data_IF_667822176203
#
_entry.id   IF_667822176203
#
_cell.length_a   1.000
_cell.length_b   1.000
_cell.length_c   1.000
_cell.angle_alpha   90.00
_cell.angle_beta   90.00
_cell.angle_gamma   90.00
#
_symmetry.space_group_name_H-M   'P 1'
#
loop_
_entity.id
_entity.type
_entity.pdbx_description
1 polymer ?
#
# COMPACT_ATOMS: atom_id res chain seq x y z
N UNK A 1 38.37 39.27 4.16
CA UNK A 1 38.72 38.42 3.81
C UNK A 1 37.68 37.86 1.92
N UNK A 2 38.47 36.97 1.26
CA UNK A 2 37.68 37.56 -0.09
C UNK A 2 37.21 35.46 -0.28
N UNK A 3 36.13 35.66 -0.04
CA UNK A 3 35.84 34.07 -0.65
C UNK A 3 35.58 34.14 -1.54
N UNK A 4 36.57 33.50 -2.60
CA UNK A 4 36.68 32.88 -3.68
C UNK A 4 34.95 32.18 -4.39
N UNK A 5 34.32 32.97 -5.35
CA UNK A 5 32.98 32.40 -5.36
C UNK A 5 32.81 30.94 -5.78
N UNK A 6 34.11 30.42 -6.47
CA UNK A 6 34.74 29.14 -6.85
C UNK A 6 34.18 28.34 -5.99
N UNK A 7 34.53 28.32 -4.43
CA UNK A 7 34.51 27.87 -3.38
C UNK A 7 33.48 27.39 -2.80
N UNK A 8 32.68 28.77 -2.80
CA UNK A 8 31.07 28.89 -2.46
C UNK A 8 30.47 27.98 -3.44
N UNK A 9 30.62 28.18 -4.57
CA UNK A 9 29.80 27.14 -5.13
C UNK A 9 29.91 25.84 -5.26
N UNK A 10 31.28 25.42 -4.92
CA UNK A 10 31.55 24.04 -4.59
C UNK A 10 31.24 23.57 -3.75
N UNK A 11 30.86 24.25 -2.56
CA UNK A 11 30.12 23.88 -1.00
C UNK A 11 28.43 23.55 -1.44
N UNK A 12 27.65 24.60 -2.27
CA UNK A 12 26.39 24.52 -2.56
C UNK A 12 26.41 23.35 -3.13
N UNK A 13 27.28 22.52 -4.20
CA UNK A 13 27.12 21.82 -5.16
C UNK A 13 27.08 20.52 -4.33
N UNK A 14 27.94 19.83 -3.18
CA UNK A 14 28.24 19.32 -2.39
C UNK A 14 26.68 19.07 -1.59
N UNK A 15 25.95 19.94 -1.17
CA UNK A 15 24.75 19.95 0.06
C UNK A 15 23.33 19.37 -1.05
N UNK A 16 24.02 19.28 -2.63
CA UNK A 16 22.30 19.06 -3.04
C UNK A 16 22.34 17.81 -3.39
N UNK A 17 23.68 17.21 -3.21
CA UNK A 17 23.72 15.43 -3.46
C UNK A 17 23.43 14.92 -2.25
N UNK A 18 23.29 15.43 -0.86
CA UNK A 18 22.67 14.35 0.60
C UNK A 18 21.43 14.03 0.60
N UNK A 19 20.49 14.72 -0.44
CA UNK A 19 19.03 14.54 -0.71
C UNK A 19 18.61 13.32 -1.70
N UNK A 20 19.67 12.45 -2.25
CA UNK A 20 19.11 11.23 -3.47
C UNK A 20 19.66 9.68 -2.75
N UNK A 21 18.97 9.77 -1.24
CA UNK A 21 18.95 8.04 -0.55
C UNK A 21 17.97 7.88 -1.22
N UNK A 22 18.06 6.75 -2.32
CA UNK A 22 17.19 5.61 -2.82
C UNK A 22 16.49 5.23 -1.73
N UNK A 23 15.20 5.59 -1.23
CA UNK A 23 14.13 4.73 0.01
C UNK A 23 14.29 3.15 -1.20
N UNK A 24 14.91 2.21 -0.42
CA UNK A 24 14.68 0.84 -0.09
C UNK A 24 13.43 0.50 0.11
N UNK A 25 12.53 0.06 -0.91
CA UNK A 25 11.10 -0.10 -0.56
C UNK A 25 10.91 -1.28 0.56
N UNK A 26 11.05 -1.09 1.30
CA UNK A 26 10.59 -2.45 2.54
C UNK A 26 9.67 -3.25 2.19
N UNK A 27 8.63 -2.58 1.48
CA UNK A 27 7.47 -3.52 0.73
C UNK A 27 7.26 -3.51 -0.76
N UNK A 28 6.69 -4.83 -0.59
CA UNK A 28 6.45 -4.75 -2.56
C UNK A 28 4.78 -4.17 -2.84
N UNK A 29 4.98 -3.21 -3.69
CA UNK A 29 3.86 -2.38 -3.84
C UNK A 29 3.33 -2.83 -4.84
N UNK A 30 3.94 -3.28 -6.25
CA UNK A 30 3.51 -3.55 -7.42
C UNK A 30 2.73 -2.52 -7.67
N UNK A 31 1.30 -3.02 -8.62
CA UNK A 31 0.84 -2.25 -9.16
C UNK A 31 -0.73 -1.93 -7.95
N UNK A 32 -0.44 -1.68 -7.01
CA UNK A 32 -1.48 -1.73 -5.88
C UNK A 32 -1.76 -0.01 -5.37
N UNK A 33 -1.12 0.94 -6.10
CA UNK A 33 -1.32 1.89 -6.17
C UNK A 33 -2.06 2.67 -7.00
N UNK A 34 -1.71 1.94 -8.41
CA UNK A 34 -2.86 2.14 -9.97
C UNK A 34 -3.74 1.74 -8.91
N UNK A 35 -4.22 0.43 -9.07
CA UNK A 35 -5.52 -0.33 -8.29
C UNK A 35 -6.38 1.09 -7.45
N UNK A 36 -6.02 1.20 -6.19
CA UNK A 36 -6.17 2.09 -5.28
C UNK A 36 -7.32 3.26 -5.97
N UNK A 37 -6.00 3.74 -6.88
CA UNK A 37 -6.29 4.69 -7.76
C UNK A 37 -7.79 4.75 -8.45
N UNK A 38 -7.76 3.75 -9.57
CA UNK A 38 -8.69 3.11 -10.30
C UNK A 38 -10.09 2.76 -9.15
N UNK A 39 -9.69 2.45 -7.85
CA UNK A 39 -11.14 2.05 -7.17
C UNK A 39 -11.67 3.53 -6.85
N UNK A 40 -11.03 4.51 -6.26
CA UNK A 40 -11.41 5.72 -6.26
C UNK A 40 -11.95 6.53 -7.01
N UNK A 41 -11.54 6.69 -8.80
CA UNK A 41 -12.16 6.89 -9.67
C UNK A 41 -13.42 6.01 -10.18
N UNK A 42 -13.53 4.75 -9.76
CA UNK A 42 -14.94 3.94 -10.38
C UNK A 42 -14.29 3.15 -11.65
N UNK A 43 -12.96 3.26 -12.04
CA UNK A 43 -12.77 3.16 -13.48
C UNK A 43 -12.44 1.89 -13.65
N UNK A 44 -12.51 1.32 -13.10
CA UNK A 44 -12.19 -0.45 -13.39
C UNK A 44 -13.27 -1.37 -12.58
N UNK A 45 -13.86 -2.23 -13.05
CA UNK A 45 -15.04 -3.53 -12.21
C UNK A 45 -13.86 -4.11 -10.99
N UNK A 46 -14.83 -4.24 -10.15
CA UNK A 46 -13.97 -4.74 -8.67
C UNK A 46 -13.20 -6.16 -8.92
N UNK A 47 -13.67 -6.88 -9.50
CA UNK A 47 -13.24 -7.99 -10.20
C UNK A 47 -11.97 -8.09 -10.65
N UNK A 48 -11.89 -6.97 -11.46
CA UNK A 48 -10.54 -6.76 -12.08
C UNK A 48 -9.76 -6.12 -11.17
N UNK A 49 -9.76 -5.55 -10.24
CA UNK A 49 -9.27 -4.98 -8.97
C UNK A 49 -9.08 -6.14 -8.09
N UNK A 50 -9.64 -6.77 -7.42
CA UNK A 50 -9.10 -8.11 -7.14
C UNK A 50 -8.09 -8.72 -7.53
N UNK A 51 -8.42 -9.51 -8.61
CA UNK A 51 -7.21 -10.22 -9.51
C UNK A 51 -6.11 -9.26 -9.20
N UNK A 52 -5.81 -8.00 -9.52
CA UNK A 52 -4.54 -7.00 -9.60
C UNK A 52 -4.03 -7.30 -8.10
N UNK A 53 -4.82 -7.24 -7.22
CA UNK A 53 -4.12 -7.12 -5.72
C UNK A 53 -3.61 -8.39 -5.51
N UNK A 54 -4.72 -9.59 -5.52
CA UNK A 54 -4.14 -11.10 -5.42
C UNK A 54 -3.10 -11.40 -6.19
N UNK A 55 -2.64 -10.79 -7.30
CA UNK A 55 -1.38 -11.04 -8.19
C UNK A 55 -0.28 -10.49 -7.63
N UNK A 56 -0.84 -8.93 -6.96
CA UNK A 56 0.67 -8.01 -6.21
C UNK A 56 0.95 -8.66 -4.87
N UNK A 57 0.36 -9.44 -4.60
CA UNK A 57 0.39 -10.61 -3.22
C UNK A 57 1.24 -11.99 -3.65
N UNK A 58 0.91 -12.33 -4.44
CA UNK A 58 1.49 -13.35 -4.91
C UNK A 58 3.31 -13.28 -5.20
N UNK A 59 3.47 -11.85 -6.29
CA UNK A 59 4.38 -11.26 -6.00
C UNK A 59 5.26 -10.85 -5.52
N UNK A 60 4.99 -10.15 -4.34
CA UNK A 60 5.42 -9.73 -3.10
C UNK A 60 5.88 -11.34 -2.36
N UNK A 61 5.51 -12.46 -2.30
CA UNK A 61 5.70 -13.95 -1.57
C UNK A 61 7.18 -14.01 -2.34
N UNK A 62 6.89 -14.49 -4.17
CA UNK A 62 7.79 -14.56 -4.89
C UNK A 62 8.95 -13.86 -4.87
N UNK A 63 9.05 -12.87 -4.25
CA UNK A 63 10.13 -11.81 -3.76
C UNK A 63 10.92 -12.20 -2.96
N UNK A 64 10.14 -12.52 -1.75
CA UNK A 64 10.22 -12.65 -0.38
C UNK A 64 10.33 -11.10 0.05
N UNK A 65 9.28 -10.29 -0.15
CA UNK A 65 8.67 -9.04 0.01
C UNK A 65 7.95 -8.98 1.27
N UNK A 66 8.08 -8.72 2.11
CA UNK A 66 6.15 -8.33 2.79
C UNK A 66 5.05 -7.36 1.49
N UNK A 67 3.81 -7.53 1.92
CA UNK A 67 2.69 -6.67 1.52
C UNK A 67 2.82 -5.83 2.24
N UNK A 68 2.23 -4.25 1.42
CA UNK A 68 2.58 -3.20 1.15
C UNK A 68 0.83 -3.01 2.42
N UNK A 69 0.86 -2.09 3.49
CA UNK A 69 0.22 -1.63 4.44
C UNK A 69 -0.69 -1.26 3.84
N UNK A 70 -2.11 -1.84 4.16
CA UNK A 70 -3.62 -1.29 3.91
C UNK A 70 -3.50 -2.23 2.25
N UNK A 71 -2.79 -2.39 1.82
CA UNK A 71 -3.58 -3.43 0.39
C UNK A 71 -4.33 -4.86 0.58
N UNK A 72 -4.11 -5.31 1.78
CA UNK A 72 -5.26 -6.93 2.80
C UNK A 72 -6.49 -5.75 2.90
N UNK A 73 -6.19 -4.62 3.63
CA UNK A 73 -7.69 -3.84 4.04
C UNK A 73 -8.33 -3.41 2.80
N UNK A 74 -7.68 -2.59 1.52
CA UNK A 74 -8.62 -2.76 -0.05
C UNK A 74 -8.96 -3.73 -0.65
N UNK A 75 -8.00 -5.09 -0.36
CA UNK A 75 -9.12 -6.54 -0.90
C UNK A 75 -9.95 -6.77 -0.18
N UNK A 76 -10.08 -6.77 1.00
CA UNK A 76 -11.19 -6.60 1.96
C UNK A 76 -12.64 -6.27 1.57
N UNK A 77 -12.13 -5.17 1.34
CA UNK A 77 -13.04 -4.18 1.10
C UNK A 77 -13.75 -4.38 -0.69
N UNK A 78 -13.04 -4.42 -1.18
CA UNK A 78 -13.66 -5.39 -2.94
C UNK A 78 -14.50 -6.30 -2.66
N UNK A 79 -14.13 -7.16 -1.98
CA UNK A 79 -14.66 -8.37 -1.54
C UNK A 79 -16.08 -8.32 -0.81
N UNK A 80 -15.91 -7.24 -0.03
CA UNK A 80 -17.54 -6.52 0.72
C UNK A 80 -18.39 -6.72 -0.34
N UNK A 81 -17.84 -5.44 -1.00
CA UNK A 81 -18.48 -4.94 -2.39
C UNK A 81 -19.08 -5.88 -3.56
N UNK A 82 -18.34 -7.10 -3.58
CA UNK A 82 -18.42 -8.23 -4.84
C UNK A 82 -19.51 -9.58 -3.68
N UNK A 83 -20.11 -8.78 -2.70
CA UNK A 83 -20.59 -9.92 -1.72
C UNK A 83 -20.07 -11.22 -1.42
N UNK A 84 -18.86 -10.80 -1.13
CA UNK A 84 -17.47 -12.34 -0.43
C UNK A 84 -16.80 -12.30 0.65
N UNK A 85 -18.01 -11.63 1.68
CA UNK A 85 -17.78 -11.56 3.42
C UNK A 85 -16.48 -12.12 3.99
N UNK A 86 -16.75 -13.65 3.67
CA UNK A 86 -15.82 -14.48 4.78
C UNK A 86 -14.48 -14.27 3.85
N UNK A 87 -14.28 -13.85 2.37
CA UNK A 87 -13.15 -13.60 1.94
C UNK A 87 -12.41 -12.34 2.36
N UNK A 88 -13.38 -11.74 2.48
CA UNK A 88 -13.54 -9.84 3.10
C UNK A 88 -12.51 -10.16 4.53
N UNK A 89 -13.47 -10.94 5.28
CA UNK A 89 -12.83 -11.16 6.90
C UNK A 89 -11.22 -12.12 6.96
N UNK A 90 -11.06 -12.54 6.15
CA UNK A 90 -9.74 -13.33 5.76
C UNK A 90 -8.92 -12.11 5.80
N UNK A 91 -8.99 -11.21 4.76
CA UNK A 91 -8.14 -10.41 4.50
C UNK A 91 -7.98 -9.05 5.47
N UNK A 92 -8.85 -8.82 6.12
CA UNK A 92 -8.96 -7.70 7.21
C UNK A 92 -8.04 -8.48 8.47
N UNK A 93 -8.43 -9.82 8.79
CA UNK A 93 -7.85 -10.29 9.91
C UNK A 93 -5.85 -10.45 9.29
N UNK A 94 -5.67 -10.73 8.06
CA UNK A 94 -4.87 -10.92 8.18
C UNK A 94 -3.47 -9.38 7.67
N UNK A 95 -4.37 -8.41 7.23
CA UNK A 95 -4.05 -7.08 7.96
C UNK A 95 -3.34 -6.50 9.21
N UNK A 96 -4.85 -6.90 9.49
CA UNK A 96 -4.22 -6.85 11.21
C UNK A 96 -3.25 -7.71 12.12
N UNK A 97 -2.79 -8.50 11.38
CA UNK A 97 -1.88 -9.53 11.65
C UNK A 97 -0.59 -9.25 11.23
N UNK A 98 -0.58 -8.55 10.14
CA UNK A 98 0.69 -7.79 9.84
C UNK A 98 1.04 -6.30 10.61
N UNK A 99 0.15 -5.73 10.61
CA UNK A 99 -0.07 -4.64 10.78
C UNK A 99 -1.36 -4.22 12.11
N UNK A 100 -0.43 -4.51 13.80
CA UNK A 100 -1.52 -4.31 14.39
C UNK A 100 -1.85 -2.89 14.55
N UNK A 101 -1.48 -1.84 14.48
CA UNK A 101 -1.95 -0.89 14.46
C UNK A 101 -2.91 -0.45 14.10
N UNK A 102 -3.29 -1.34 13.07
CA UNK A 102 -4.31 -1.31 12.12
C UNK A 102 -5.70 -1.72 12.65
N UNK A 103 -5.23 -2.69 13.71
CA UNK A 103 -6.02 -3.68 14.56
C UNK A 103 -7.92 -2.78 14.30
N UNK A 104 -7.78 -1.48 15.40
CA UNK A 104 -8.59 -0.81 15.55
C UNK A 104 -10.30 -0.81 14.16
N UNK A 105 -9.64 -0.20 12.98
CA UNK A 105 -10.08 -0.22 12.25
C UNK A 105 -10.61 -1.11 11.35
N UNK A 106 -9.79 -2.39 11.28
CA UNK A 106 -10.05 -3.83 11.12
C UNK A 106 -11.31 -4.32 11.63
N UNK A 107 -11.43 -4.20 13.26
CA UNK A 107 -12.18 -4.23 13.61
C UNK A 107 -13.84 -4.07 13.40
N UNK A 108 -13.61 -2.40 13.38
CA UNK A 108 -14.70 -1.62 13.08
C UNK A 108 -15.15 -2.01 11.49
N UNK A 109 -14.42 -2.15 10.43
CA UNK A 109 -14.78 -2.72 9.17
C UNK A 109 -15.65 -4.27 9.38
N UNK A 110 -15.55 -5.26 10.18
CA UNK A 110 -15.92 -6.29 10.03
C UNK A 110 -17.16 -6.69 10.91
N UNK A 111 -17.19 -5.60 12.08
CA UNK A 111 -18.81 -4.95 12.74
C UNK A 111 -19.48 -4.65 11.97
N UNK A 112 -19.13 -3.88 11.37
CA UNK A 112 -20.19 -3.19 10.26
C UNK A 112 -20.76 -3.64 9.11
N UNK A 113 -19.79 -4.57 8.99
CA UNK A 113 -20.44 -5.61 7.89
C UNK A 113 -21.18 -6.87 8.34
N UNK A 114 -20.76 -7.58 9.09
CA UNK A 114 -21.82 -8.37 9.88
C UNK A 114 -23.19 -7.58 9.99
N UNK A 115 -23.19 -6.47 10.17
CA UNK A 115 -24.85 -6.02 10.53
C UNK A 115 -25.51 -5.53 9.32
N UNK A 116 -24.92 -5.86 7.89
CA UNK A 116 -25.41 -5.59 6.63
C UNK A 116 -26.17 -6.07 5.86
N UNK A 117 -26.95 -7.63 6.43
CA UNK A 117 -27.35 -9.00 6.07
C UNK A 117 -28.60 -8.78 6.76
#
# INVERSE_FOLDING_TARGET
MRINKTLLIATTALLLTACAEKSSNIYYWGDYQPSLYSYYQKSAASEKEIETLNAVIQQAHAKNKPVAPGLRAQLGLLYVDTGHPDLAFEQFNAEKTAFPESAHYMDFLMRNKQGAN
#
